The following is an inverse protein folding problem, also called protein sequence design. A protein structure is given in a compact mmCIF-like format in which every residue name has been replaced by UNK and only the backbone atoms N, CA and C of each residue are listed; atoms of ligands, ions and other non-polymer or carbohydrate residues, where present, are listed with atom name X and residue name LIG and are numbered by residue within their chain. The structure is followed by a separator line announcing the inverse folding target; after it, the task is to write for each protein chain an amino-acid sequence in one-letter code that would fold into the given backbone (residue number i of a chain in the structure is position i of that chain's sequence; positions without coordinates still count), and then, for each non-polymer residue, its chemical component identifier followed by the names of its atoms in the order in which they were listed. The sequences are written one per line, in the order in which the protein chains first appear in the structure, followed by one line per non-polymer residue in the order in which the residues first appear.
data_IF_156329785651
#
_entry.id   IF_156329785651
#
_cell.length_a   1.000
_cell.length_b   1.000
_cell.length_c   1.000
_cell.angle_alpha   90.00
_cell.angle_beta   90.00
_cell.angle_gamma   90.00
#
_symmetry.space_group_name_H-M   'P 1'
#
loop_
_entity.id
_entity.type
_entity.pdbx_description
1 polymer ?
#
# COMPACT_ATOMS: atom_id res chain seq x y z
N UNK A 1 -8.28 63.49 5.81
CA UNK A 1 -9.09 62.18 6.89
C UNK A 1 -9.40 61.03 6.17
N UNK A 2 -10.53 61.14 5.64
CA UNK A 2 -11.38 60.59 4.48
C UNK A 2 -10.43 59.40 3.41
N UNK A 3 -9.28 60.21 2.67
CA UNK A 3 -8.48 59.24 2.37
C UNK A 3 -7.20 58.42 2.48
N UNK A 4 -6.85 58.71 4.16
CA UNK A 4 -6.17 57.50 4.72
C UNK A 4 -6.93 56.69 4.99
N UNK A 5 -8.09 56.44 5.35
CA UNK A 5 -9.24 54.94 6.03
C UNK A 5 -9.12 54.67 4.82
N UNK A 6 -9.07 55.06 3.23
CA UNK A 6 -10.10 54.34 2.57
C UNK A 6 -8.06 53.56 2.73
N UNK A 7 -7.16 53.90 1.74
CA UNK A 7 -6.55 53.47 1.25
C UNK A 7 -5.62 52.22 2.70
N UNK A 8 -5.78 52.32 3.81
CA UNK A 8 -5.57 51.38 4.92
C UNK A 8 -6.81 50.06 4.79
N UNK A 9 -8.48 50.49 4.58
CA UNK A 9 -9.14 49.49 4.53
C UNK A 9 -8.80 48.39 3.53
N UNK A 10 -8.45 49.02 1.87
CA UNK A 10 -7.84 48.64 0.81
C UNK A 10 -6.43 47.61 0.87
N UNK A 11 -5.55 48.14 1.77
CA UNK A 11 -4.53 47.34 2.16
C UNK A 11 -4.79 46.32 2.76
N UNK A 12 -5.90 46.46 3.98
CA UNK A 12 -6.07 45.41 4.52
C UNK A 12 -7.41 44.27 3.63
N UNK A 13 -7.60 44.84 3.28
CA UNK A 13 -8.37 43.81 2.05
C UNK A 13 -7.40 43.01 1.18
N UNK A 14 -6.40 43.71 0.77
CA UNK A 14 -5.59 42.90 -0.51
C UNK A 14 -4.80 41.85 0.57
N UNK A 15 -4.29 42.19 2.07
CA UNK A 15 -3.77 41.24 2.96
C UNK A 15 -4.68 40.17 3.02
N UNK A 16 -5.77 40.21 3.66
CA UNK A 16 -6.98 39.26 3.82
C UNK A 16 -6.71 38.21 2.23
N UNK A 17 -7.01 38.70 1.12
CA UNK A 17 -6.91 37.95 -0.09
C UNK A 17 -5.53 37.19 -0.13
N UNK A 18 -4.51 37.46 0.31
CA UNK A 18 -3.43 36.80 0.01
C UNK A 18 -2.95 35.78 1.19
N UNK A 19 -3.63 35.77 2.37
CA UNK A 19 -3.88 35.06 3.78
C UNK A 19 -5.06 33.70 3.18
N UNK A 20 -6.07 33.50 2.05
CA UNK A 20 -7.22 33.07 2.28
C UNK A 20 -6.46 31.94 1.25
N UNK A 21 -5.59 32.24 0.01
CA UNK A 21 -4.97 31.12 -0.95
C UNK A 21 -4.13 30.61 -0.24
N UNK A 22 -3.30 30.75 1.16
CA UNK A 22 -2.44 29.71 1.51
C UNK A 22 -2.77 28.55 2.21
N UNK A 23 -4.41 28.51 2.86
CA UNK A 23 -4.74 27.36 3.31
C UNK A 23 -5.60 26.53 2.38
N UNK A 24 -5.34 26.64 1.09
CA UNK A 24 -6.27 25.38 0.15
C UNK A 24 -5.47 24.87 -0.71
N UNK A 25 -4.38 24.24 0.14
CA UNK A 25 -3.41 23.25 -1.29
C UNK A 25 -2.39 22.71 -0.06
N UNK A 26 -2.95 21.63 0.41
CA UNK A 26 -2.67 20.43 0.98
C UNK A 26 -2.70 19.59 -0.08
N UNK A 27 -1.93 19.42 -1.16
CA UNK A 27 -1.96 17.57 -1.98
C UNK A 27 -2.09 17.08 -1.30
N UNK A 28 -3.77 16.79 -1.10
CA UNK A 28 -4.14 15.30 -0.76
C UNK A 28 -3.64 14.22 -1.38
N UNK A 29 -2.82 14.43 -2.46
CA UNK A 29 -3.08 13.18 -3.52
C UNK A 29 -1.30 12.36 -3.10
N UNK A 30 -1.33 12.67 -2.34
CA UNK A 30 0.25 11.37 -1.70
C UNK A 30 -0.63 10.38 -0.80
N UNK A 31 -0.25 9.25 -1.52
CA UNK A 31 -0.51 7.63 -0.43
C UNK A 31 0.45 7.73 0.33
N UNK A 32 -0.28 7.53 1.51
CA UNK A 32 0.52 7.52 2.83
C UNK A 32 0.31 6.19 3.78
N UNK A 33 1.25 5.43 3.70
CA UNK A 33 1.00 4.03 4.67
C UNK A 33 0.52 4.45 6.41
N UNK A 34 -0.02 4.12 6.60
CA UNK A 34 -0.70 3.95 8.13
C UNK A 34 -0.68 2.71 8.77
N UNK A 35 0.35 3.04 9.82
CA UNK A 35 1.02 2.01 11.21
C UNK A 35 -0.27 1.57 11.77
N UNK A 36 -0.28 0.29 11.80
CA UNK A 36 -1.37 0.24 12.57
C UNK A 36 -0.55 -1.34 13.67
N UNK A 37 -0.41 -1.03 15.04
CA UNK A 37 0.04 -2.68 15.10
C UNK A 37 -0.88 -3.33 15.82
N UNK A 38 -2.10 -3.25 16.06
CA UNK A 38 -3.12 -3.96 15.93
C UNK A 38 -3.65 -5.12 14.92
N UNK A 39 -3.32 -4.53 13.35
CA UNK A 39 -3.56 -4.71 11.97
C UNK A 39 -2.21 -5.87 11.68
N UNK A 40 -2.87 -7.30 12.26
CA UNK A 40 -2.00 -8.64 12.34
C UNK A 40 -1.19 -8.42 10.95
N UNK A 41 -1.99 -8.40 10.01
CA UNK A 41 -1.26 -8.79 8.53
C UNK A 41 -0.17 -7.96 8.56
N UNK A 42 -0.47 -6.34 8.46
CA UNK A 42 0.24 -5.35 8.35
C UNK A 42 1.35 -5.45 9.41
N UNK A 43 1.74 -6.16 10.57
CA UNK A 43 2.23 -6.13 11.63
C UNK A 43 3.14 -7.26 11.48
N UNK A 44 2.85 -8.19 11.17
CA UNK A 44 3.69 -9.67 10.93
C UNK A 44 3.91 -10.18 9.44
N UNK A 45 3.40 -9.42 8.44
CA UNK A 45 3.88 -10.12 7.08
C UNK A 45 5.05 -10.13 6.35
N UNK A 46 5.84 -8.84 6.75
CA UNK A 46 6.93 -8.57 6.68
C UNK A 46 8.04 -9.92 6.63
N UNK A 47 8.40 -10.26 5.97
CA UNK A 47 9.81 -11.35 6.17
C UNK A 47 9.64 -12.61 4.57
N UNK A 48 10.10 -14.13 4.99
CA UNK A 48 9.86 -14.87 3.98
C UNK A 48 9.63 -15.73 4.06
N UNK A 49 8.31 -16.60 3.43
CA UNK A 49 6.83 -17.68 3.72
C UNK A 49 6.99 -18.26 2.72
N UNK A 50 7.59 -19.75 2.73
CA UNK A 50 7.12 -20.73 1.75
C UNK A 50 5.64 -21.61 1.35
N UNK A 51 5.45 -21.87 0.30
CA UNK A 51 4.68 -22.82 0.35
C UNK A 51 5.31 -24.09 -0.22
N UNK A 52 5.20 -25.06 1.02
CA UNK A 52 4.95 -26.41 0.65
C UNK A 52 3.94 -26.73 -0.61
N UNK A 53 3.20 -26.44 -1.02
CA UNK A 53 1.86 -26.95 -1.77
C UNK A 53 2.70 -26.47 -3.20
N UNK A 54 2.95 -25.46 -3.15
CA UNK A 54 2.83 -24.66 -4.65
C UNK A 54 4.86 -24.70 -4.88
N UNK A 55 5.71 -24.99 -3.86
CA UNK A 55 6.93 -25.03 -3.94
C UNK A 55 7.61 -23.31 -4.33
N UNK A 56 7.40 -22.52 -3.90
CA UNK A 56 7.88 -21.01 -3.77
C UNK A 56 7.88 -20.40 -2.85
N UNK A 57 8.49 -19.69 -2.18
CA UNK A 57 8.69 -18.52 -1.69
C UNK A 57 8.66 -17.35 -2.10
N UNK A 58 7.69 -16.68 -1.25
CA UNK A 58 6.96 -15.29 -1.02
C UNK A 58 7.87 -14.42 0.17
N UNK A 59 8.45 -13.02 -0.47
CA UNK A 59 9.06 -12.65 0.15
C UNK A 59 8.27 -10.87 0.47
N UNK A 60 8.38 -10.76 1.76
CA UNK A 60 8.03 -8.87 1.42
C UNK A 60 8.99 -8.57 2.58
N UNK A 61 9.51 -7.31 1.44
CA UNK A 61 10.22 -6.20 2.05
C UNK A 61 9.17 -4.59 2.45
N UNK A 62 8.84 -4.32 3.46
CA UNK A 62 8.95 -2.73 3.69
C UNK A 62 9.68 -1.69 2.84
N UNK A 63 8.74 -1.00 2.45
CA UNK A 63 9.29 0.44 1.67
C UNK A 63 7.78 1.25 1.39
N UNK A 64 8.07 1.96 2.37
CA UNK A 64 6.64 3.13 1.63
C UNK A 64 7.34 3.71 0.38
N UNK A 65 8.62 3.89 0.46
CA UNK A 65 8.70 5.07 -0.92
C UNK A 65 8.21 4.53 -2.44
N UNK A 66 7.61 3.07 -2.45
CA UNK A 66 6.96 2.37 -3.33
C UNK A 66 5.74 2.76 -4.23
N UNK A 67 4.84 3.95 -3.12
CA UNK A 67 3.83 4.61 -3.37
C UNK A 67 3.59 5.71 -3.79
N UNK A 68 5.38 6.34 -4.16
CA UNK A 68 5.31 7.10 -4.93
C UNK A 68 5.67 6.80 -6.33
N UNK A 69 5.58 5.42 -7.03
CA UNK A 69 5.41 4.84 -8.12
C UNK A 69 4.38 4.87 -8.54
N UNK A 70 3.48 4.53 -7.80
CA UNK A 70 2.02 4.61 -8.25
C UNK A 70 1.65 4.91 -8.78
N UNK A 71 1.02 4.96 -10.33
CA UNK A 71 -0.12 5.13 -11.39
C UNK A 71 -0.98 6.46 -10.79
N UNK A 72 -0.85 7.35 -11.57
CA UNK A 72 -2.12 7.86 -10.87
C UNK A 72 -3.31 7.54 -11.32
N UNK A 73 -3.32 6.98 -12.31
CA UNK A 73 -4.67 6.00 -13.05
C UNK A 73 -5.35 4.90 -11.61
N UNK A 74 -4.70 4.84 -10.60
CA UNK A 74 -4.92 4.11 -9.13
C UNK A 74 -5.40 4.90 -8.60
N UNK A 75 -5.02 6.55 -8.42
CA UNK A 75 -5.33 6.87 -6.95
C UNK A 75 -6.86 7.14 -6.50
N UNK A 76 -7.48 7.16 -7.81
CA UNK A 76 -8.79 7.38 -7.57
C UNK A 76 -9.93 6.49 -6.80
N UNK A 77 -8.70 4.96 -7.09
CA UNK A 77 -9.56 3.88 -6.31
C UNK A 77 -8.57 3.75 -4.87
N UNK A 78 -7.91 4.13 -4.70
CA UNK A 78 -7.02 4.58 -3.56
C UNK A 78 -7.34 5.63 -2.58
N UNK A 79 -7.74 7.13 -2.93
CA UNK A 79 -7.76 7.98 -2.23
C UNK A 79 -8.87 8.10 -1.12
N UNK A 80 -9.70 6.89 -0.86
CA UNK A 80 -10.53 6.64 0.25
C UNK A 80 -10.16 5.00 1.08
N UNK A 81 -9.22 4.55 0.54
CA UNK A 81 -7.97 3.59 0.99
C UNK A 81 -7.50 4.03 2.48
N UNK A 82 -6.92 3.50 3.13
CA UNK A 82 -6.20 2.82 4.39
C UNK A 82 -5.45 1.93 3.57
N UNK A 83 -3.66 2.20 3.37
CA UNK A 83 -3.00 1.91 3.25
C UNK A 83 -1.98 1.01 4.16
N UNK A 84 -1.94 0.07 5.06
CA UNK A 84 -1.66 -0.45 6.24
C UNK A 84 -0.40 -1.04 6.15
N UNK A 85 0.09 -1.46 4.78
CA UNK A 85 1.81 -1.85 4.67
C UNK A 85 1.85 -1.55 2.68
N UNK A 86 3.69 -1.09 2.59
CA UNK A 86 3.83 -1.12 1.19
C UNK A 86 5.11 -1.50 1.28
N UNK A 87 5.54 -1.94 -0.30
CA UNK A 87 7.12 -1.99 -0.15
C UNK A 87 7.19 -3.09 -1.67
N UNK A 88 8.59 -4.17 -1.18
CA UNK A 88 8.72 -4.71 -2.65
C UNK A 88 7.91 -6.87 -1.94
N UNK A 89 7.24 -7.23 -3.37
CA UNK A 89 7.19 -8.47 -3.00
C UNK A 89 8.31 -9.35 -4.21
N UNK A 90 8.86 -10.27 -3.78
CA UNK A 90 9.23 -10.89 -4.82
C UNK A 90 9.26 -12.79 -4.42
N UNK A 91 8.82 -13.31 -5.42
CA UNK A 91 8.56 -14.57 -5.36
C UNK A 91 9.19 -15.78 -5.99
N UNK A 92 10.23 -16.52 -5.31
CA UNK A 92 11.48 -17.24 -5.69
C UNK A 92 10.91 -18.95 -6.03
N UNK A 93 11.11 -19.34 -7.06
CA UNK A 93 10.84 -20.25 -7.39
C UNK A 93 11.60 -21.10 -7.79
N UNK A 94 12.03 -22.56 -7.66
CA UNK A 94 12.95 -23.23 -8.60
C UNK A 94 12.69 -23.57 -10.31
N UNK A 95 10.82 -23.49 -10.36
CA UNK A 95 10.82 -24.11 -11.60
C UNK A 95 10.43 -22.28 -12.38
N UNK A 96 9.91 -21.65 -11.35
CA UNK A 96 9.57 -20.32 -11.88
C UNK A 96 10.25 -18.87 -11.62
N UNK A 97 10.94 -18.44 -12.88
CA UNK A 97 11.84 -17.15 -12.31
C UNK A 97 11.07 -15.98 -12.08
N UNK A 98 10.39 -15.31 -11.07
CA UNK A 98 9.68 -14.00 -10.82
C UNK A 98 10.69 -13.55 -9.17
N UNK A 99 12.01 -13.69 -10.01
CA UNK A 99 12.80 -13.31 -9.38
C UNK A 99 13.00 -11.81 -8.67
N UNK A 100 12.35 -11.15 -9.76
CA UNK A 100 12.45 -9.23 -9.86
C UNK A 100 11.18 -8.67 -8.21
N UNK A 101 11.79 -7.95 -7.83
CA UNK A 101 10.91 -7.07 -6.85
C UNK A 101 10.14 -6.39 -7.40
N UNK A 102 8.57 -6.57 -6.96
CA UNK A 102 7.59 -5.90 -7.43
C UNK A 102 6.90 -5.35 -6.75
N UNK A 103 6.63 -3.90 -6.95
CA UNK A 103 6.04 -3.12 -5.91
C UNK A 103 4.76 -3.36 -5.34
N UNK A 104 4.36 -3.48 -3.92
CA UNK A 104 2.84 -4.14 -3.33
C UNK A 104 2.39 -2.93 -2.70
N UNK A 105 1.01 -3.03 -2.42
CA UNK A 105 0.16 -2.23 -1.08
C UNK A 105 -0.49 -3.24 -0.37
N UNK A 106 -1.04 -3.22 1.30
CA UNK A 106 -2.05 -3.70 1.69
C UNK A 106 -3.17 -2.91 2.21
N UNK A 107 -3.82 -2.96 1.42
CA UNK A 107 -5.30 -2.22 1.91
C UNK A 107 -6.30 -3.25 2.50
N UNK A 108 -8.17 -2.65 2.85
CA UNK A 108 -9.17 -3.53 2.76
C UNK A 108 -9.93 -3.47 1.99
N UNK A 109 -10.27 -4.64 1.46
CA UNK A 109 -11.87 -4.22 0.15
C UNK A 109 -12.55 -5.91 0.68
N UNK A 110 -13.75 -4.64 0.86
CA UNK A 110 -14.62 -5.53 1.57
C UNK A 110 -14.85 -6.32 2.71
N UNK A 111 -14.09 -5.70 3.83
CA UNK A 111 -13.78 -5.92 4.88
C UNK A 111 -12.58 -7.05 5.16
N UNK A 112 -12.06 -7.74 4.36
CA UNK A 112 -10.95 -8.46 4.15
C UNK A 112 -9.49 -7.75 3.97
N UNK A 113 -8.32 -7.86 4.47
CA UNK A 113 -7.00 -7.58 4.26
C UNK A 113 -6.85 -8.29 2.98
N UNK A 114 -6.15 -6.88 1.69
CA UNK A 114 -6.44 -7.22 0.33
C UNK A 114 -4.53 -6.69 0.28
N UNK A 115 -4.28 -7.71 -0.39
CA UNK A 115 -2.74 -7.17 -0.92
C UNK A 115 -2.92 -6.89 -2.66
N UNK A 116 -2.47 -5.96 -3.08
CA UNK A 116 -1.76 -5.79 -4.76
C UNK A 116 -0.26 -5.56 -4.64
N UNK A 117 -0.32 -6.26 -6.29
CA UNK A 117 1.02 -5.90 -6.21
C UNK A 117 0.74 -5.84 -7.62
N UNK A 118 2.17 -5.04 -8.47
CA UNK A 118 2.42 -4.78 -9.83
C UNK A 118 3.01 -5.74 -10.47
N UNK A 119 2.98 -6.32 -11.96
CA UNK A 119 3.05 -6.51 -12.71
C UNK A 119 3.63 -5.69 -14.35
N UNK A 120 4.73 -5.95 -14.48
CA UNK A 120 4.68 -5.57 -16.23
C UNK A 120 3.28 -6.33 -17.40
N UNK A 121 3.02 -5.15 -17.82
CA UNK A 121 2.33 -5.36 -19.22
C UNK A 121 2.28 -4.40 -20.36
N UNK A 122 2.93 -4.65 -21.36
CA UNK A 122 3.05 -4.16 -22.75
C UNK A 122 4.28 -3.15 -22.16
N UNK A 123 5.15 -3.46 -21.87
CA UNK A 123 6.45 -2.74 -21.50
C UNK A 123 6.30 -1.83 -20.60
N UNK A 124 5.24 -1.60 -19.83
CA UNK A 124 4.63 -0.70 -18.97
C UNK A 124 5.08 -1.26 -17.28
N UNK A 125 6.06 -1.24 -16.69
CA UNK A 125 6.11 -1.86 -15.01
C UNK A 125 5.28 -2.29 -14.53
N UNK A 126 4.54 -1.40 -14.41
CA UNK A 126 3.19 -1.30 -13.51
C UNK A 126 1.79 -1.32 -14.04
N UNK A 127 2.21 -1.74 -15.44
CA UNK A 127 0.84 -1.78 -16.39
C UNK A 127 -0.25 -2.71 -16.11
N UNK A 128 -0.39 -3.42 -15.34
CA UNK A 128 -1.22 -4.52 -14.51
C UNK A 128 -0.59 -4.53 -13.29
N UNK A 129 -1.74 -5.12 -12.67
CA UNK A 129 -2.15 -5.31 -10.73
C UNK A 129 -2.88 -6.87 -10.78
N UNK A 130 -2.46 -7.44 -9.51
CA UNK A 130 -2.92 -8.81 -9.31
C UNK A 130 -3.39 -8.53 -7.78
N UNK A 131 -4.04 -9.18 -7.80
CA UNK A 131 -4.51 -9.19 -5.96
C UNK A 131 -5.02 -10.61 -5.55
N UNK A 132 -4.92 -10.52 -4.03
CA UNK A 132 -5.54 -11.82 -2.95
C UNK A 132 -5.45 -10.97 -1.91
N UNK A 133 -6.92 -11.89 -1.31
CA UNK A 133 -7.00 -12.03 0.10
C UNK A 133 -5.54 -12.74 0.91
N UNK A 134 -5.29 -11.66 1.93
CA UNK A 134 -4.28 -12.39 3.07
C UNK A 134 -4.88 -12.53 4.57
N UNK A 135 -4.25 -13.31 5.04
CA UNK A 135 -4.67 -13.49 6.99
C UNK A 135 -3.57 -14.31 7.60
N UNK A 136 -3.10 -13.78 8.49
CA UNK A 136 -2.22 -14.34 9.17
C UNK A 136 -2.50 -14.66 10.91
N UNK A 137 -2.34 -16.35 10.84
CA UNK A 137 -2.67 -16.42 11.92
C UNK A 137 -1.57 -16.80 12.94
N UNK A 138 -1.26 -15.98 13.92
CA UNK A 138 -0.05 -15.35 15.08
C UNK A 138 0.45 -16.69 15.87
N UNK A 139 1.28 -17.52 16.12
CA UNK A 139 1.85 -18.59 16.37
C UNK A 139 2.35 -18.08 17.81
N UNK A 140 2.69 -18.77 18.50
CA UNK A 140 3.54 -18.68 19.84
C UNK A 140 4.82 -18.40 20.14
N UNK A 141 5.53 -17.94 18.49
CA UNK A 141 6.55 -17.71 18.07
C UNK A 141 6.45 -17.38 16.68
N UNK A 142 7.44 -16.10 16.07
CA UNK A 142 7.13 -15.88 14.63
C UNK A 142 7.33 -16.87 13.60
N UNK A 143 8.36 -18.00 13.58
CA UNK A 143 8.40 -19.07 12.57
C UNK A 143 7.45 -19.65 12.96
N UNK A 144 6.39 -19.87 14.06
CA UNK A 144 5.07 -20.51 13.96
C UNK A 144 3.69 -19.69 13.31
N UNK A 145 3.99 -18.59 12.80
CA UNK A 145 3.24 -17.86 12.25
C UNK A 145 2.65 -18.11 10.76
N UNK A 146 1.74 -18.48 10.44
CA UNK A 146 0.78 -19.45 9.02
C UNK A 146 0.15 -17.53 8.39
N UNK A 147 0.72 -17.75 7.04
CA UNK A 147 0.30 -16.61 6.45
C UNK A 147 -0.48 -17.71 5.47
N UNK A 148 -1.51 -17.15 5.32
CA UNK A 148 -2.49 -17.51 4.00
C UNK A 148 -2.94 -16.71 3.09
N UNK A 149 -2.84 -17.28 1.76
CA UNK A 149 -2.83 -16.01 0.78
C UNK A 149 -3.46 -16.64 0.18
N UNK A 150 -4.90 -16.15 -1.00
CA UNK A 150 -5.75 -16.58 -1.84
C UNK A 150 -7.06 -15.69 -2.37
N UNK A 151 -7.36 -16.26 -3.46
CA UNK A 151 -8.41 -15.35 -4.27
C UNK A 151 -8.56 -13.82 -4.65
N UNK A 152 -8.70 -13.58 -6.14
CA UNK A 152 -8.76 -12.25 -6.63
C UNK A 152 -10.35 -12.30 -5.65
N UNK A 153 -11.26 -13.68 -5.71
CA UNK A 153 -12.61 -13.78 -5.13
C UNK A 153 -12.60 -14.55 -3.93
N UNK A 154 -13.70 -13.87 -3.21
CA UNK A 154 -14.13 -15.00 -2.18
C UNK A 154 -14.37 -16.06 -2.13
N UNK A 155 -14.52 -16.32 -3.02
CA UNK A 155 -14.83 -18.30 -3.30
C UNK A 155 -13.88 -18.72 -3.89
N UNK A 156 -12.72 -18.71 -3.99
CA UNK A 156 -11.50 -19.18 -4.20
C UNK A 156 -10.88 -19.72 -3.05
N UNK A 157 -9.67 -20.78 -3.11
CA UNK A 157 -8.90 -21.52 -2.01
C UNK A 157 -8.15 -20.68 -1.45
N UNK A 158 -7.79 -20.59 -0.39
CA UNK A 158 -6.16 -20.43 0.12
C UNK A 158 -5.50 -20.95 0.34
N UNK A 159 -4.29 -20.68 0.00
CA UNK A 159 -2.85 -21.34 -0.15
C UNK A 159 -1.83 -21.21 1.42
N UNK A 160 -1.47 -21.81 1.80
CA UNK A 160 -0.55 -21.98 3.08
C UNK A 160 1.07 -21.83 2.79
N UNK A 161 1.47 -20.88 3.55
CA UNK A 161 2.42 -20.35 3.78
C UNK A 161 2.86 -20.39 5.46
N UNK A 162 4.42 -20.95 5.49
CA UNK A 162 4.90 -21.34 6.72
C UNK A 162 6.05 -20.43 6.63
N UNK A 163 6.41 -19.48 7.38
CA UNK A 163 7.54 -18.74 7.94
C UNK A 163 8.83 -19.09 7.81
N UNK A 164 9.83 -18.58 6.97
CA UNK A 164 10.96 -19.30 7.03
C UNK A 164 12.25 -18.51 7.63
N UNK A 165 11.83 -16.82 7.52
CA UNK A 165 12.60 -15.89 8.28
C UNK A 165 11.40 -14.27 8.42
N UNK A 166 12.12 -13.95 8.98
CA UNK A 166 11.90 -12.40 9.85
C UNK A 166 13.06 -11.65 9.34
#
# INVERSE_FOLDING_TARGET
MQNLFQKITFLLLLFSLISLKILAQSDSSSLVCITDKENIVSSAMEGEWFSQQEGYTMIFKKDSTVLEQIPTKYHDFLKDKIIYSAGYITIKSETKTYTEDKPYFLTVLHGNPHIFWFRERNGDPLGDSESFNAFIAIGESPLDDLLYMGGDFNNQPFLRFTRVKK
#
